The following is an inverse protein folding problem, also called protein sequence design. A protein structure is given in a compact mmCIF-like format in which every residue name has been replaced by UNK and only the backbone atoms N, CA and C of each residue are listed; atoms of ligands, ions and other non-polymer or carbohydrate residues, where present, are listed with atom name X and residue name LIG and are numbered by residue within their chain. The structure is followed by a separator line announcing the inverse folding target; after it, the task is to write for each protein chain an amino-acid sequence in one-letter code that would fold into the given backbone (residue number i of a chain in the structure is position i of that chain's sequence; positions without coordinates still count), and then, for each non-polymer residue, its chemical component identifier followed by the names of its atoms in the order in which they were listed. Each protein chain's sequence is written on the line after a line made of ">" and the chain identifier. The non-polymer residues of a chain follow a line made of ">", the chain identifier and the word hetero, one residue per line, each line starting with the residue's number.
data_IF_968954207100
#
_entry.id   IF_968954207100
#
_cell.length_a   1.000
_cell.length_b   1.000
_cell.length_c   1.000
_cell.angle_alpha   90.00
_cell.angle_beta   90.00
_cell.angle_gamma   90.00
#
_symmetry.space_group_name_H-M   'P 1'
#
loop_
_entity.id
_entity.type
_entity.pdbx_description
1 polymer ?
#
# COMPACT_ATOMS: atom_id res chain seq x y z
N UNK A 1 42.72 35.54 -9.58
CA UNK A 1 43.06 37.22 -10.45
C UNK A 1 44.31 37.09 -10.45
N UNK A 2 45.24 36.32 -11.89
CA UNK A 2 46.48 36.05 -11.52
C UNK A 2 46.79 37.09 -12.68
N UNK A 3 47.55 38.15 -12.58
CA UNK A 3 48.04 39.15 -13.15
C UNK A 3 48.89 38.41 -14.53
N UNK A 4 48.42 38.67 -15.37
CA UNK A 4 49.31 38.72 -16.71
C UNK A 4 49.71 39.81 -17.01
N UNK A 5 51.21 40.22 -16.59
CA UNK A 5 52.14 41.30 -17.04
C UNK A 5 52.16 41.73 -18.76
N UNK A 6 52.17 42.63 -18.27
CA UNK A 6 52.39 43.59 -19.68
C UNK A 6 53.54 43.68 -20.60
N UNK A 7 53.29 42.45 -21.70
CA UNK A 7 53.82 42.05 -22.08
C UNK A 7 54.16 43.13 -23.67
N UNK A 8 55.89 43.67 -23.46
CA UNK A 8 55.91 44.68 -24.51
C UNK A 8 55.66 44.14 -26.13
N UNK A 9 55.73 44.71 -27.01
CA UNK A 9 54.81 44.01 -28.49
C UNK A 9 56.35 44.19 -29.19
N UNK A 10 56.97 45.17 -28.95
CA UNK A 10 58.23 45.50 -29.76
C UNK A 10 59.33 45.08 -28.74
N UNK A 11 59.15 43.86 -27.80
CA UNK A 11 60.29 42.59 -27.46
C UNK A 11 60.54 42.14 -28.30
N UNK A 12 61.54 42.66 -29.52
CA UNK A 12 62.78 41.76 -30.14
C UNK A 12 62.36 39.55 -29.48
N UNK A 13 61.82 39.04 -30.08
CA UNK A 13 61.50 37.41 -29.83
C UNK A 13 62.80 36.88 -30.47
N UNK A 14 63.63 36.73 -30.00
CA UNK A 14 65.01 35.54 -30.40
C UNK A 14 64.28 34.40 -30.65
N UNK A 15 63.95 34.04 -32.40
CA UNK A 15 63.00 32.75 -32.63
C UNK A 15 64.36 31.52 -32.18
N UNK A 16 63.67 30.32 -31.17
CA UNK A 16 64.52 29.42 -31.24
C UNK A 16 64.66 28.22 -32.45
N UNK A 17 64.64 28.77 -33.52
CA UNK A 17 64.74 27.60 -34.50
C UNK A 17 66.07 26.74 -35.15
N UNK A 18 66.60 26.19 -33.81
CA UNK A 18 67.48 25.45 -34.03
C UNK A 18 68.41 24.15 -35.21
N UNK A 19 67.61 24.29 -36.35
CA UNK A 19 67.18 23.69 -37.37
C UNK A 19 67.12 24.01 -38.42
N UNK A 20 66.79 25.41 -39.10
CA UNK A 20 67.06 26.21 -40.41
C UNK A 20 67.92 26.64 -40.36
N UNK A 21 69.44 25.57 -40.90
CA UNK A 21 70.55 26.50 -41.13
C UNK A 21 70.33 26.68 -42.60
N UNK A 22 70.09 27.29 -43.21
CA UNK A 22 71.25 27.99 -44.36
C UNK A 22 70.30 29.28 -44.73
N UNK A 23 70.94 30.35 -45.14
CA UNK A 23 70.60 31.81 -45.40
C UNK A 23 69.92 32.83 -44.29
N UNK A 24 70.70 33.20 -43.22
CA UNK A 24 70.87 34.06 -42.19
C UNK A 24 70.69 35.55 -42.71
N UNK A 25 69.34 35.80 -43.63
CA UNK A 25 69.73 37.81 -43.70
C UNK A 25 68.67 38.26 -44.11
N UNK A 26 67.56 37.43 -44.31
CA UNK A 26 65.85 37.80 -44.34
C UNK A 26 65.20 38.17 -43.52
N UNK A 27 64.94 37.80 -42.15
CA UNK A 27 64.24 38.33 -41.00
C UNK A 27 64.24 39.24 -39.99
N UNK A 28 64.89 40.19 -40.36
CA UNK A 28 65.63 41.29 -40.12
C UNK A 28 64.51 42.39 -40.72
N UNK A 29 63.58 42.22 -41.47
CA UNK A 29 62.51 43.26 -41.94
C UNK A 29 61.31 43.22 -41.33
N UNK A 30 60.99 44.12 -40.37
CA UNK A 30 60.34 43.97 -39.11
C UNK A 30 58.77 43.70 -39.77
N UNK A 31 58.06 44.11 -40.66
CA UNK A 31 56.52 43.93 -41.42
C UNK A 31 56.62 42.80 -41.47
N UNK A 32 57.75 41.42 -42.20
CA UNK A 32 56.96 40.25 -41.98
C UNK A 32 56.93 39.09 -40.83
N UNK A 33 57.52 40.06 -39.48
CA UNK A 33 57.75 39.59 -38.37
C UNK A 33 55.92 39.86 -38.17
N UNK A 34 55.47 41.01 -37.92
CA UNK A 34 54.42 41.42 -37.54
C UNK A 34 52.59 40.70 -38.46
N UNK A 35 53.20 40.56 -39.60
CA UNK A 35 52.04 39.80 -40.20
C UNK A 35 52.05 38.34 -39.65
N UNK A 36 52.72 37.55 -38.91
CA UNK A 36 52.59 36.41 -38.99
C UNK A 36 52.70 36.14 -37.21
N UNK A 37 52.72 37.08 -36.15
CA UNK A 37 52.35 37.45 -34.64
C UNK A 37 50.66 37.45 -34.81
N UNK A 38 50.14 38.47 -35.56
CA UNK A 38 48.74 39.08 -36.12
C UNK A 38 47.73 37.32 -36.40
N UNK A 39 48.75 36.14 -36.52
CA UNK A 39 48.15 35.22 -37.36
C UNK A 39 47.56 34.93 -39.10
N UNK A 40 47.71 36.42 -39.69
CA UNK A 40 47.09 36.33 -40.95
C UNK A 40 48.36 35.23 -41.99
N UNK A 41 49.61 34.82 -41.25
CA UNK A 41 50.66 33.56 -42.01
C UNK A 41 50.54 32.69 -40.57
N UNK A 42 49.73 31.35 -41.47
CA UNK A 42 49.77 30.15 -41.21
C UNK A 42 50.44 29.62 -41.01
N UNK A 43 51.67 29.12 -40.11
CA UNK A 43 52.91 28.35 -39.77
C UNK A 43 53.16 27.14 -40.79
N UNK A 44 51.58 26.72 -41.54
CA UNK A 44 52.12 25.79 -42.70
C UNK A 44 52.59 26.59 -43.91
N UNK A 45 52.09 27.91 -44.45
CA UNK A 45 51.82 28.61 -45.40
C UNK A 45 53.55 29.24 -45.25
N UNK A 46 54.05 29.31 -44.09
CA UNK A 46 55.37 30.11 -43.90
C UNK A 46 56.32 29.05 -44.14
N UNK A 47 56.06 27.51 -43.48
CA UNK A 47 57.53 26.68 -43.99
C UNK A 47 57.02 26.37 -45.48
N UNK A 48 55.70 26.41 -46.40
CA UNK A 48 55.94 26.23 -47.45
C UNK A 48 56.50 27.12 -48.86
N UNK A 49 56.34 28.39 -48.20
CA UNK A 49 56.76 29.58 -49.04
C UNK A 49 58.53 29.20 -48.83
N UNK A 50 59.28 28.77 -47.99
CA UNK A 50 60.84 28.64 -47.83
C UNK A 50 61.36 27.33 -48.51
N UNK A 51 60.17 26.43 -48.61
CA UNK A 51 61.22 25.12 -48.43
C UNK A 51 60.33 24.43 -49.90
N UNK A 52 59.59 24.77 -50.53
CA UNK A 52 59.44 25.19 -52.49
C UNK A 52 59.56 26.00 -52.80
N UNK A 53 59.74 25.40 -54.29
CA UNK A 53 60.21 26.63 -55.27
C UNK A 53 59.23 27.47 -56.04
N UNK A 54 59.32 28.49 -56.17
CA UNK A 54 58.01 29.43 -56.28
C UNK A 54 57.31 28.90 -57.80
N UNK A 55 57.64 27.83 -58.28
CA UNK A 55 56.80 27.29 -59.34
C UNK A 55 55.74 26.18 -58.58
N UNK A 56 55.72 25.68 -57.61
CA UNK A 56 54.70 24.80 -56.75
C UNK A 56 54.05 25.67 -55.70
N UNK A 57 54.06 26.93 -55.35
CA UNK A 57 53.90 27.71 -54.59
C UNK A 57 52.62 28.29 -55.47
N UNK A 58 53.07 28.71 -56.37
CA UNK A 58 52.00 29.16 -57.41
C UNK A 58 51.22 28.32 -58.22
N UNK A 59 51.34 27.18 -58.31
CA UNK A 59 50.48 25.74 -58.27
C UNK A 59 49.69 25.17 -57.25
N UNK A 60 49.93 25.49 -56.29
CA UNK A 60 49.07 25.61 -54.56
C UNK A 60 48.28 26.42 -55.03
N UNK A 61 48.54 28.04 -54.77
CA UNK A 61 47.92 29.17 -54.83
C UNK A 61 46.54 29.02 -55.85
N UNK A 62 47.27 28.46 -57.29
CA UNK A 62 46.38 28.18 -58.06
C UNK A 62 45.12 26.97 -58.21
N UNK A 63 45.80 26.21 -56.94
CA UNK A 63 44.65 25.10 -56.63
C UNK A 63 43.58 25.40 -55.78
N UNK A 64 44.27 26.25 -54.70
CA UNK A 64 43.60 26.67 -53.77
C UNK A 64 42.54 27.76 -54.03
N UNK A 65 42.67 28.72 -55.21
CA UNK A 65 41.85 29.47 -55.65
C UNK A 65 40.81 28.40 -56.18
N UNK A 66 41.53 27.54 -57.22
CA UNK A 66 40.26 26.88 -58.15
C UNK A 66 39.38 25.80 -57.08
N UNK A 67 39.68 25.65 -55.89
CA UNK A 67 39.11 25.12 -55.05
C UNK A 67 37.95 26.11 -54.16
N UNK A 68 38.50 27.40 -54.08
CA UNK A 68 37.72 28.82 -53.34
C UNK A 68 36.27 28.88 -54.68
N UNK A 69 36.82 28.24 -55.73
CA UNK A 69 36.10 29.54 -57.08
C UNK A 69 35.24 27.53 -56.84
N UNK A 70 35.56 26.32 -57.24
CA UNK A 70 34.64 25.53 -56.72
C UNK A 70 33.85 25.43 -56.05
N UNK A 71 33.98 25.39 -54.61
CA UNK A 71 33.58 25.97 -53.24
C UNK A 71 32.06 27.02 -53.83
N UNK A 72 32.52 28.08 -54.29
CA UNK A 72 31.69 28.97 -54.93
C UNK A 72 30.75 28.42 -55.60
N UNK A 73 31.18 27.70 -56.81
CA UNK A 73 30.24 27.39 -57.93
C UNK A 73 29.70 26.05 -57.04
N UNK A 74 29.99 25.31 -56.29
CA UNK A 74 29.15 24.15 -55.47
C UNK A 74 28.47 24.89 -54.65
N UNK A 75 28.58 25.82 -53.97
CA UNK A 75 27.53 26.59 -52.96
C UNK A 75 26.96 27.74 -53.69
N UNK A 76 26.44 27.00 -55.11
CA UNK A 76 25.66 27.98 -56.10
C UNK A 76 24.67 28.37 -55.07
N UNK A 77 23.87 29.94 -56.01
CA UNK A 77 22.58 30.62 -55.36
C UNK A 77 21.60 29.08 -54.67
N UNK A 78 21.26 28.64 -55.61
CA UNK A 78 20.41 27.73 -55.49
C UNK A 78 20.40 26.13 -54.34
N UNK A 79 21.96 26.01 -54.12
CA UNK A 79 22.31 25.18 -52.89
C UNK A 79 21.83 25.61 -51.80
N UNK A 80 22.34 26.82 -51.58
CA UNK A 80 22.20 28.04 -50.36
C UNK A 80 20.48 28.40 -50.31
N UNK A 81 20.03 28.48 -51.56
CA UNK A 81 18.30 28.31 -50.94
C UNK A 81 17.67 27.19 -50.79
N UNK A 82 18.06 26.15 -51.11
CA UNK A 82 17.79 24.34 -50.88
C UNK A 82 17.93 24.01 -49.51
N UNK A 83 18.90 24.46 -48.56
CA UNK A 83 19.85 24.46 -47.21
C UNK A 83 19.22 25.48 -46.46
N UNK A 84 18.31 26.70 -47.09
CA UNK A 84 17.17 27.77 -46.06
C UNK A 84 16.17 27.35 -46.09
N UNK A 85 15.66 26.64 -46.85
CA UNK A 85 13.86 25.98 -46.97
C UNK A 85 14.03 24.57 -45.99
N UNK A 86 15.08 23.84 -45.73
CA UNK A 86 15.66 22.64 -45.13
C UNK A 86 15.43 23.12 -43.71
N UNK A 87 16.34 24.57 -43.65
CA UNK A 87 16.67 24.94 -41.71
C UNK A 87 15.14 25.71 -41.44
N UNK A 88 14.36 26.22 -42.51
CA UNK A 88 13.17 26.69 -41.99
C UNK A 88 12.20 25.33 -41.93
N UNK A 89 12.16 24.22 -42.33
CA UNK A 89 11.32 22.88 -42.46
C UNK A 89 11.48 22.35 -40.89
N UNK A 90 13.00 22.33 -40.61
CA UNK A 90 13.48 21.95 -39.15
C UNK A 90 13.39 22.92 -38.16
N UNK A 91 13.21 24.07 -38.23
CA UNK A 91 12.81 25.05 -37.30
C UNK A 91 10.89 24.82 -36.58
N UNK A 92 10.44 24.89 -38.22
CA UNK A 92 8.71 24.58 -37.90
C UNK A 92 8.68 23.08 -37.14
N UNK A 93 9.58 22.13 -37.28
CA UNK A 93 9.23 20.91 -37.20
C UNK A 93 9.65 21.07 -34.93
N UNK A 94 11.01 21.71 -34.93
CA UNK A 94 11.54 21.66 -33.75
C UNK A 94 10.53 22.72 -32.93
N UNK A 95 9.35 23.67 -33.64
CA UNK A 95 8.33 24.60 -33.06
C UNK A 95 7.23 23.43 -32.80
N UNK A 96 6.87 22.78 -33.59
CA UNK A 96 5.71 21.66 -33.20
C UNK A 96 6.45 20.27 -32.22
N UNK A 97 7.43 19.59 -31.76
CA UNK A 97 7.54 19.39 -31.20
C UNK A 97 8.38 19.53 -29.40
N UNK A 98 8.31 21.12 -29.31
CA UNK A 98 8.79 22.01 -28.19
C UNK A 98 6.94 22.12 -27.72
N UNK A 99 6.14 22.34 -28.54
CA UNK A 99 4.49 22.42 -28.38
C UNK A 99 4.20 21.06 -27.53
N UNK A 100 4.47 20.00 -28.25
CA UNK A 100 3.80 18.94 -28.03
C UNK A 100 4.37 18.40 -26.58
N UNK A 101 6.09 18.52 -26.57
CA UNK A 101 6.90 18.60 -25.07
C UNK A 101 6.28 18.89 -23.74
N UNK A 102 5.45 20.31 -24.16
CA UNK A 102 5.11 21.12 -22.91
C UNK A 102 3.79 20.91 -22.63
N UNK A 103 2.94 20.35 -23.82
CA UNK A 103 1.46 19.62 -23.57
C UNK A 103 1.86 18.06 -22.82
N UNK A 104 2.75 17.35 -22.84
CA UNK A 104 3.13 16.31 -22.18
C UNK A 104 3.50 16.17 -21.14
N UNK A 105 3.74 17.35 -20.81
CA UNK A 105 4.67 17.68 -19.39
C UNK A 105 3.41 18.22 -18.58
N UNK A 106 2.54 19.22 -19.35
CA UNK A 106 1.46 19.59 -18.18
C UNK A 106 0.23 17.97 -18.03
N UNK A 107 0.50 17.13 -18.92
CA UNK A 107 -0.58 16.13 -18.42
C UNK A 107 0.05 15.37 -17.37
N UNK A 108 1.24 14.79 -17.70
CA UNK A 108 2.12 14.21 -16.11
C UNK A 108 2.34 15.24 -15.03
N UNK A 109 2.30 15.83 -15.13
CA UNK A 109 1.97 17.16 -13.88
C UNK A 109 0.58 16.74 -13.23
N UNK A 110 -0.55 16.70 -13.95
CA UNK A 110 -1.92 16.55 -14.12
C UNK A 110 -2.11 14.96 -13.28
N UNK A 111 -1.44 13.81 -14.07
CA UNK A 111 -1.22 12.67 -13.79
C UNK A 111 -0.75 12.54 -12.05
N UNK A 112 0.31 12.99 -11.90
CA UNK A 112 0.65 13.24 -10.36
C UNK A 112 0.46 13.55 -9.42
N UNK A 113 -0.16 14.73 -9.82
CA UNK A 113 -1.10 15.23 -8.66
C UNK A 113 -2.42 13.85 -8.52
N UNK A 114 -2.79 13.44 -9.51
CA UNK A 114 -4.30 12.08 -9.60
C UNK A 114 -3.20 11.59 -8.54
N UNK A 115 -2.20 10.58 -9.12
CA UNK A 115 -1.42 10.08 -8.46
C UNK A 115 -1.24 10.12 -6.74
N UNK A 116 -1.10 11.15 -6.31
CA UNK A 116 -0.82 11.81 -4.86
C UNK A 116 -2.39 11.57 -4.43
N UNK A 117 -2.97 11.87 -4.70
CA UNK A 117 -4.50 11.88 -4.12
C UNK A 117 -5.38 10.62 -3.99
N UNK A 118 -4.87 9.70 -5.35
CA UNK A 118 -5.37 8.13 -5.42
C UNK A 118 -4.42 7.53 -3.83
N UNK A 119 -3.15 7.86 -3.71
CA UNK A 119 -1.91 6.73 -2.57
C UNK A 119 -2.30 7.95 -1.42
N UNK A 120 -2.88 9.19 -1.07
CA UNK A 120 -4.01 9.62 0.25
C UNK A 120 -4.87 8.93 0.45
N UNK A 121 -6.19 8.50 -0.14
CA UNK A 121 -7.32 7.56 -0.41
C UNK A 121 -7.15 6.43 -0.15
N UNK A 122 -6.14 5.68 -0.47
CA UNK A 122 -5.39 3.93 -0.13
C UNK A 122 -5.07 3.89 1.43
N UNK A 123 -4.63 5.20 1.48
CA UNK A 123 -3.89 5.21 3.03
C UNK A 123 -5.08 5.49 4.03
N UNK A 124 -6.11 6.40 3.75
CA UNK A 124 -7.28 6.24 4.59
C UNK A 124 -7.72 5.50 4.74
N UNK A 125 -8.61 4.42 3.40
CA UNK A 125 -8.98 3.25 3.48
C UNK A 125 -8.53 2.27 4.15
N UNK A 126 -6.74 1.80 3.93
CA UNK A 126 -6.17 1.23 5.01
C UNK A 126 -6.20 1.41 6.10
N UNK A 127 -6.61 2.86 6.70
CA UNK A 127 -6.64 3.41 8.58
C UNK A 127 -7.88 2.69 8.67
N UNK A 128 -9.10 3.17 7.46
CA UNK A 128 -10.47 2.82 8.27
C UNK A 128 -10.67 1.52 8.54
N UNK A 129 -9.99 0.41 7.59
CA UNK A 129 -10.28 -1.00 7.37
C UNK A 129 -9.42 -1.67 8.90
N UNK A 130 -8.35 -0.90 9.59
CA UNK A 130 -7.61 -1.05 10.81
C UNK A 130 -8.78 -0.95 11.69
N UNK A 131 -9.04 -0.01 12.53
CA UNK A 131 -10.01 0.42 12.70
C UNK A 131 -12.06 -0.77 12.68
N UNK A 132 -12.32 -0.88 11.38
CA UNK A 132 -12.78 -1.90 11.43
C UNK A 132 -12.68 -3.20 12.05
N UNK A 133 -11.45 -3.50 11.49
CA UNK A 133 -11.01 -4.71 12.36
C UNK A 133 -10.90 -5.12 13.84
N UNK A 134 -10.71 -3.88 14.03
CA UNK A 134 -10.89 -3.90 15.71
C UNK A 134 -11.72 -3.90 16.27
N UNK A 135 -12.92 -2.96 15.68
CA UNK A 135 -14.15 -2.87 16.17
C UNK A 135 -14.77 -4.58 16.40
N UNK A 136 -14.99 -5.14 15.13
CA UNK A 136 -15.43 -6.40 14.74
C UNK A 136 -15.05 -7.56 15.67
N UNK A 137 -13.77 -7.21 16.38
CA UNK A 137 -12.75 -8.10 17.04
C UNK A 137 -13.21 -7.72 18.23
N UNK A 138 -13.53 -6.70 18.91
CA UNK A 138 -14.03 -6.36 20.62
C UNK A 138 -15.60 -6.93 19.57
N UNK A 139 -16.47 -6.64 19.60
CA UNK A 139 -17.85 -7.44 19.30
C UNK A 139 -18.07 -8.68 19.52
N UNK A 140 -17.10 -9.26 18.63
CA UNK A 140 -16.47 -11.30 19.19
C UNK A 140 -16.44 -11.05 20.36
N UNK A 141 -15.76 -10.10 21.02
CA UNK A 141 -15.30 -10.82 22.44
C UNK A 141 -16.38 -10.33 23.50
N UNK A 142 -17.25 -9.75 23.37
CA UNK A 142 -18.18 -9.25 23.80
C UNK A 142 -19.40 -10.22 23.34
N UNK A 143 -19.53 -10.10 22.09
CA UNK A 143 -20.58 -11.87 22.06
C UNK A 143 -19.78 -13.03 23.03
N UNK A 144 -18.75 -13.44 22.60
CA UNK A 144 -17.65 -14.26 23.61
C UNK A 144 -17.87 -14.56 25.11
N UNK A 145 -18.28 -13.42 25.51
CA UNK A 145 -18.48 -13.21 26.94
C UNK A 145 -20.09 -13.00 27.50
N UNK A 146 -21.00 -12.56 26.45
CA UNK A 146 -22.40 -12.87 26.62
C UNK A 146 -22.50 -14.86 26.21
N UNK A 147 -21.70 -15.09 25.45
CA UNK A 147 -22.31 -17.01 25.24
C UNK A 147 -21.92 -17.55 26.66
N UNK A 148 -20.73 -17.28 26.96
CA UNK A 148 -20.47 -17.65 28.36
C UNK A 148 -21.21 -17.36 29.68
N UNK A 149 -21.59 -16.58 29.92
CA UNK A 149 -22.98 -15.89 30.89
C UNK A 149 -23.95 -16.65 30.78
N UNK A 150 -24.70 -16.83 29.40
CA UNK A 150 -25.85 -17.43 28.97
C UNK A 150 -25.37 -19.25 29.00
N UNK A 151 -23.98 -19.67 28.96
CA UNK A 151 -24.09 -21.24 29.26
C UNK A 151 -24.25 -21.44 30.78
N UNK A 152 -23.21 -20.48 31.41
CA UNK A 152 -23.53 -21.12 32.56
C UNK A 152 -24.50 -20.45 33.50
N UNK A 153 -25.92 -20.02 33.08
CA UNK A 153 -27.16 -19.21 33.40
C UNK A 153 -27.65 -20.71 33.21
N UNK A 154 -27.73 -21.19 31.85
CA UNK A 154 -28.20 -22.64 31.31
C UNK A 154 -27.74 -23.40 32.19
N UNK A 155 -26.72 -23.68 32.74
CA UNK A 155 -26.26 -24.82 33.91
C UNK A 155 -26.93 -24.40 35.41
N UNK A 156 -27.08 -22.95 35.44
CA UNK A 156 -27.49 -22.92 37.31
C UNK A 156 -29.15 -22.51 37.45
N UNK A 157 -29.74 -22.19 36.29
CA UNK A 157 -31.09 -22.19 36.10
C UNK A 157 -31.93 -23.72 36.45
N UNK A 158 -31.79 -24.56 35.98
CA UNK A 158 -32.13 -25.72 35.95
C UNK A 158 -32.01 -25.98 37.92
N UNK A 159 -30.89 -25.92 38.37
CA UNK A 159 -30.51 -26.60 39.80
C UNK A 159 -31.28 -25.44 40.74
N UNK A 160 -31.52 -24.23 40.59
CA UNK A 160 -32.00 -23.70 41.50
C UNK A 160 -33.60 -23.53 41.36
N UNK A 161 -34.09 -24.43 39.90
CA UNK A 161 -35.64 -24.15 40.06
C UNK A 161 -36.12 -25.76 40.77
N UNK A 162 -34.90 -26.65 40.80
CA UNK A 162 -35.29 -28.32 41.34
C UNK A 162 -35.09 -27.99 42.68
N UNK A 163 -34.18 -27.06 43.15
CA UNK A 163 -34.12 -26.82 44.42
C UNK A 163 -35.62 -25.55 44.99
N UNK A 164 -35.87 -25.21 44.47
CA UNK A 164 -36.92 -24.44 44.86
C UNK A 164 -38.36 -25.40 44.94
N UNK A 165 -38.36 -26.38 43.75
CA UNK A 165 -38.97 -27.31 43.48
C UNK A 165 -39.23 -28.34 45.31
N UNK A 166 -38.40 -28.28 45.18
CA UNK A 166 -38.17 -29.80 46.62
C UNK A 166 -38.51 -28.76 47.90
N UNK A 167 -38.51 -27.18 47.83
CA UNK A 167 -38.30 -26.65 49.08
C UNK A 167 -39.97 -26.30 48.99
N UNK A 168 -41.31 -26.11 48.13
CA UNK A 168 -42.36 -26.38 47.94
C UNK A 168 -43.21 -27.08 48.63
N UNK A 169 -44.32 -26.37 49.38
CA UNK A 169 -44.93 -26.85 50.00
C UNK A 169 -46.19 -28.22 49.37
N UNK A 170 -46.48 -28.17 48.12
CA UNK A 170 -46.82 -28.95 47.11
C UNK A 170 -45.65 -30.18 47.18
N UNK A 171 -44.50 -30.10 47.06
CA UNK A 171 -43.73 -31.31 46.58
C UNK A 171 -43.73 -31.57 47.96
N UNK A 172 -43.16 -31.32 49.25
CA UNK A 172 -43.24 -31.92 50.66
C UNK A 172 -44.91 -32.45 50.98
N UNK A 173 -45.90 -32.65 51.04
CA UNK A 173 -46.94 -32.72 51.27
C UNK A 173 -47.14 -33.82 50.23
N UNK A 174 -46.71 -34.16 49.14
CA UNK A 174 -46.48 -34.99 48.21
C UNK A 174 -45.71 -36.16 48.63
N UNK A 175 -44.64 -36.10 49.42
CA UNK A 175 -43.80 -37.05 49.64
C UNK A 175 -44.16 -37.25 50.96
N UNK A 176 -45.21 -36.43 51.95
CA UNK A 176 -46.20 -37.54 52.96
C UNK A 176 -47.29 -38.06 52.34
N UNK A 177 -47.62 -37.90 51.30
CA UNK A 177 -48.69 -38.61 50.99
C UNK A 177 -47.92 -40.03 50.19
N UNK A 178 -46.90 -39.98 49.73
CA UNK A 178 -46.23 -41.08 49.04
C UNK A 178 -45.51 -41.94 50.70
N UNK A 179 -45.29 -41.59 51.40
CA UNK A 179 -44.73 -42.28 52.81
C UNK A 179 -45.90 -43.21 52.99
N UNK A 180 -47.13 -42.42 52.94
CA UNK A 180 -48.34 -43.63 53.53
C UNK A 180 -48.35 -44.37 53.12
N UNK A 181 -48.87 -43.90 51.28
CA UNK A 181 -49.27 -44.86 50.55
C UNK A 181 -48.15 -46.56 50.97
N UNK A 182 -47.09 -46.00 50.91
CA UNK A 182 -46.07 -47.26 51.10
C UNK A 182 -46.20 -47.40 52.40
N UNK A 183 -47.03 -47.56 53.44
CA UNK A 183 -46.71 -47.85 54.84
C UNK A 183 -48.08 -48.40 54.32
N UNK A 184 -48.79 -48.07 54.22
CA UNK A 184 -50.42 -48.67 53.97
C UNK A 184 -50.26 -50.01 53.48
N UNK A 185 -49.20 -50.10 52.25
CA UNK A 185 -49.39 -51.11 51.31
C UNK A 185 -48.54 -52.26 52.22
N UNK A 186 -47.55 -51.87 52.80
CA UNK A 186 -46.25 -52.89 53.54
C UNK A 186 -47.16 -53.05 54.79
N UNK A 187 -48.07 -52.47 55.31
CA UNK A 187 -48.76 -53.01 56.45
C UNK A 187 -49.62 -54.05 55.91
N UNK A 188 -50.90 -53.98 54.73
CA UNK A 188 -51.14 -55.23 54.08
C UNK A 188 -50.52 -56.37 53.96
N UNK A 189 -49.33 -56.16 53.31
CA UNK A 189 -48.80 -57.41 53.00
C UNK A 189 -48.04 -58.30 54.55
N UNK A 190 -47.78 -57.12 55.30
CA UNK A 190 -47.42 -58.12 56.63
C UNK A 190 -48.21 -58.43 57.33
N UNK A 191 -49.31 -57.71 57.69
CA UNK A 191 -50.65 -58.42 58.10
C UNK A 191 -51.44 -59.61 57.83
N UNK A 192 -51.50 -59.85 56.30
CA UNK A 192 -51.40 -61.04 55.68
C UNK A 192 -50.92 -61.80 56.02
N UNK A 193 -49.41 -62.00 56.21
CA UNK A 193 -48.58 -62.87 56.69
C UNK A 193 -48.61 -63.36 57.60
N UNK A 194 -48.89 -62.31 58.92
CA UNK A 194 -49.29 -62.69 60.41
C UNK A 194 -50.12 -63.37 60.23
N UNK A 195 -51.63 -63.06 59.37
CA UNK A 195 -52.76 -63.61 60.00
C UNK A 195 -52.47 -65.47 59.08
N UNK A 196 -51.66 -65.24 57.90
CA UNK A 196 -51.40 -66.86 57.88
C UNK A 196 -51.08 -67.72 58.73
N UNK A 197 -50.26 -66.68 59.51
CA UNK A 197 -48.82 -67.91 60.13
C UNK A 197 -49.60 -67.86 61.55
N UNK A 198 -50.43 -67.16 62.02
CA UNK A 198 -51.43 -66.70 63.44
C UNK A 198 -52.82 -66.59 63.12
N UNK A 199 -53.54 -67.66 62.67
CA UNK A 199 -55.07 -67.29 62.34
C UNK A 199 -56.63 -66.75 63.44
N UNK A 200 -55.59 -67.04 64.93
CA UNK A 200 -56.95 -66.91 66.03
C UNK A 200 -56.35 -65.18 66.64
N UNK A 201 -55.21 -64.86 66.17
CA UNK A 201 -54.84 -63.34 66.86
C UNK A 201 -55.13 -62.07 66.65
N UNK A 202 -55.83 -60.97 67.22
CA UNK A 202 -56.32 -59.98 67.47
C UNK A 202 -55.18 -59.04 67.06
N UNK A 203 -55.10 -58.30 66.08
CA UNK A 203 -54.21 -57.14 65.85
C UNK A 203 -54.99 -55.99 65.79
N UNK A 204 -54.40 -55.15 66.52
CA UNK A 204 -55.03 -53.23 66.60
C UNK A 204 -54.81 -52.86 65.47
N UNK A 205 -56.10 -52.01 65.03
CA UNK A 205 -56.61 -51.04 64.30
C UNK A 205 -54.99 -50.33 63.79
N UNK A 206 -54.24 -50.08 62.67
CA UNK A 206 -53.88 -49.35 62.45
C UNK A 206 -53.86 -47.97 62.14
N UNK A 207 -53.24 -46.84 62.94
CA UNK A 207 -53.52 -45.27 63.43
C UNK A 207 -53.59 -44.58 62.24
N UNK A 208 -52.91 -45.03 61.02
CA UNK A 208 -53.27 -44.27 59.81
C UNK A 208 -53.42 -45.11 58.81
N UNK A 209 -54.57 -45.84 59.14
CA UNK A 209 -55.58 -46.39 57.95
C UNK A 209 -56.79 -45.08 57.80
N UNK A 210 -57.02 -45.06 56.41
CA UNK A 210 -57.56 -43.89 56.13
C UNK A 210 -59.11 -44.32 56.00
N UNK A 211 -60.04 -43.70 56.98
CA UNK A 211 -61.25 -44.11 57.64
C UNK A 211 -61.82 -43.84 56.02
N UNK A 212 -63.24 -44.39 55.38
CA UNK A 212 -64.05 -44.19 54.63
C UNK A 212 -64.39 -43.08 54.04
N UNK A 213 -64.72 -42.20 54.95
CA UNK A 213 -65.18 -40.75 55.01
C UNK A 213 -64.27 -39.90 54.27
N UNK A 214 -62.77 -40.28 54.36
CA UNK A 214 -61.85 -39.29 53.26
C UNK A 214 -61.40 -39.51 51.74
N UNK A 215 -62.47 -40.59 51.62
CA UNK A 215 -62.59 -40.90 50.01
C UNK A 215 -63.59 -40.06 49.24
N UNK A 216 -64.59 -39.11 50.18
CA UNK A 216 -65.45 -38.60 49.75
C UNK A 216 -65.09 -37.05 49.56
N UNK A 217 -63.42 -36.65 49.60
CA UNK A 217 -63.22 -35.42 49.40
C UNK A 217 -62.94 -35.20 47.73
N UNK A 218 -63.32 -34.64 46.84
CA UNK A 218 -63.19 -34.81 45.36
C UNK A 218 -61.79 -34.05 45.00
N UNK A 219 -60.90 -35.00 44.61
CA UNK A 219 -59.77 -35.09 44.10
C UNK A 219 -59.88 -33.86 42.87
N UNK A 220 -59.44 -32.91 42.55
CA UNK A 220 -59.64 -31.86 41.93
C UNK A 220 -58.56 -32.51 40.75
N UNK A 221 -59.10 -33.13 39.33
CA UNK A 221 -58.35 -33.66 38.18
C UNK A 221 -58.02 -33.04 37.59
N UNK A 222 -57.96 -31.45 37.51
CA UNK A 222 -57.22 -30.43 36.54
C UNK A 222 -56.93 -29.41 37.20
N UNK A 223 -55.78 -29.17 37.45
CA UNK A 223 -55.05 -27.95 37.61
C UNK A 223 -54.36 -27.12 36.71
N UNK A 224 -55.20 -26.38 35.73
CA UNK A 224 -54.47 -25.57 34.96
C UNK A 224 -53.18 -24.77 35.14
N UNK A 225 -52.33 -25.25 34.51
CA UNK A 225 -50.82 -24.65 34.82
C UNK A 225 -51.38 -23.50 33.37
N UNK A 226 -51.17 -22.73 34.37
CA UNK A 226 -50.95 -20.96 33.80
C UNK A 226 -49.59 -21.19 32.56
N UNK A 227 -49.88 -20.99 31.78
CA UNK A 227 -48.50 -21.19 30.47
C UNK A 227 -48.83 -19.69 29.83
N UNK A 228 -49.43 -18.52 30.53
CA UNK A 228 -49.59 -17.29 30.00
C UNK A 228 -47.54 -16.47 30.23
N UNK A 229 -47.50 -16.47 29.29
CA UNK A 229 -45.90 -15.49 29.18
C UNK A 229 -45.92 -14.52 29.98
N UNK A 230 -44.73 -14.44 30.98
CA UNK A 230 -44.84 -12.82 31.88
C UNK A 230 -44.85 -11.77 31.52
N UNK A 231 -45.54 -11.19 31.23
CA UNK A 231 -46.17 -9.11 30.84
C UNK A 231 -44.52 -8.42 30.47
N UNK A 232 -44.49 -8.52 29.15
CA UNK A 232 -43.33 -7.32 28.78
C UNK A 232 -43.25 -6.11 29.79
N UNK A 233 -42.01 -5.84 30.20
CA UNK A 233 -41.59 -4.56 30.71
C UNK A 233 -40.76 -3.86 29.26
#
# INVERSE_FOLDING_TARGET
>A
MSDLGHQDPDKEMKAKWRGLKNSTKIWNDSSATEEFERGLLHPQLARELYMLPSEVLLARAAKEMVLLDALKSRGGPEAVVKAEERASELEQELGKTKWKRDEALQRLEASEKELTEVRSNLAEIQRLLKEERVRAQKMDDELLQSMKALESARAELPKQAVDRYKESAGFKEGLKRMGRVTYEYGYRVALARFHALHPDSEVEEDPFTIHHEDDLVPMKRQQAFDDSDPPES
#
